data_IF_605684308084
#
_entry.id   IF_605684308084
#
_cell.length_a   1.000
_cell.length_b   1.000
_cell.length_c   1.000
_cell.angle_alpha   90.00
_cell.angle_beta   90.00
_cell.angle_gamma   90.00
#
_symmetry.space_group_name_H-M   'P 1'
#
loop_
_entity.id
_entity.type
_entity.pdbx_description
1 polymer ?
#
# COMPACT_ATOMS: atom_id res chain seq x y z
N UNK A 1 4.02 100.81 23.00
CA UNK A 1 3.47 99.93 24.27
C UNK A 1 2.80 99.04 24.66
N UNK A 2 2.69 98.12 24.60
CA UNK A 2 3.53 97.24 25.47
C UNK A 2 3.74 95.85 25.63
N UNK A 3 4.58 94.69 25.66
CA UNK A 3 4.93 93.43 25.66
C UNK A 3 3.96 92.86 26.90
N UNK A 4 2.93 91.47 26.35
CA UNK A 4 2.46 90.79 27.19
C UNK A 4 2.93 89.32 26.99
N UNK A 5 3.85 88.35 27.45
CA UNK A 5 3.83 87.16 27.29
C UNK A 5 3.26 86.24 28.15
N UNK A 6 2.41 84.76 27.75
CA UNK A 6 1.96 83.64 28.33
C UNK A 6 1.83 82.83 27.80
N UNK A 7 2.44 81.68 27.80
CA UNK A 7 2.14 80.06 27.28
C UNK A 7 0.54 80.13 28.33
N UNK A 8 -0.25 79.17 27.58
CA UNK A 8 -0.12 77.08 28.16
C UNK A 8 -1.50 76.89 27.75
N UNK A 9 -0.77 75.29 27.34
CA UNK A 9 -2.17 74.20 27.05
C UNK A 9 -2.00 73.94 26.24
N UNK A 10 -1.43 72.25 25.72
CA UNK A 10 -2.03 71.97 24.45
C UNK A 10 -2.91 70.80 24.71
N UNK A 11 -4.04 70.42 24.66
CA UNK A 11 -4.65 69.36 24.91
C UNK A 11 -4.64 68.50 24.22
N UNK A 12 -3.71 66.92 24.42
CA UNK A 12 -3.92 65.95 23.88
C UNK A 12 -5.03 65.22 23.77
N UNK A 13 -5.95 65.08 22.37
CA UNK A 13 -7.24 64.71 22.36
C UNK A 13 -6.96 62.80 22.70
N UNK A 14 -7.43 62.51 23.13
CA UNK A 14 -6.82 61.16 22.70
C UNK A 14 -8.14 60.22 21.98
N UNK A 15 -7.87 60.56 20.66
CA UNK A 15 -9.03 59.32 19.45
C UNK A 15 -9.03 57.84 20.19
N UNK A 16 -9.82 57.70 20.97
CA UNK A 16 -9.84 56.18 20.86
C UNK A 16 -10.80 55.39 19.14
N UNK A 17 -9.60 55.17 18.56
CA UNK A 17 -9.99 54.44 17.14
C UNK A 17 -10.33 52.76 17.61
N UNK A 18 -11.77 52.64 18.01
CA UNK A 18 -12.19 51.34 17.76
C UNK A 18 -11.50 50.17 16.14
N UNK A 19 -10.73 49.24 16.77
CA UNK A 19 -10.33 48.44 15.80
C UNK A 19 -11.45 47.75 15.69
N UNK A 20 -12.25 47.80 14.77
CA UNK A 20 -12.97 46.30 14.68
C UNK A 20 -12.19 45.09 14.42
N UNK A 21 -11.74 44.33 14.98
CA UNK A 21 -10.83 42.99 14.97
C UNK A 21 -12.22 42.48 14.25
N UNK A 22 -12.32 42.38 12.68
CA UNK A 22 -13.47 40.86 12.34
C UNK A 22 -12.69 39.55 12.30
N UNK A 23 -13.39 39.13 13.43
CA UNK A 23 -12.44 37.88 13.06
C UNK A 23 -13.12 37.11 12.18
N UNK A 24 -12.16 37.03 11.00
CA UNK A 24 -12.62 35.65 10.33
C UNK A 24 -12.59 34.37 10.99
N UNK A 25 -13.65 33.82 10.34
CA UNK A 25 -13.96 32.56 11.37
C UNK A 25 -12.69 32.02 10.91
N UNK A 26 -11.69 31.25 11.06
CA UNK A 26 -11.00 30.22 11.08
C UNK A 26 -11.65 29.02 10.65
N UNK A 27 -11.62 28.75 9.37
CA UNK A 27 -12.54 27.43 8.77
C UNK A 27 -11.15 26.55 9.36
N UNK A 28 -11.69 25.68 10.84
CA UNK A 28 -10.91 24.79 10.39
C UNK A 28 -11.66 23.34 9.65
N UNK A 29 -10.69 22.68 9.44
CA UNK A 29 -11.13 21.78 8.20
C UNK A 29 -11.47 20.66 9.06
N UNK A 30 -13.01 21.20 9.33
CA UNK A 30 -14.00 19.95 9.75
C UNK A 30 -14.41 19.06 9.05
N UNK A 31 -13.66 18.09 8.89
CA UNK A 31 -14.34 16.62 8.30
C UNK A 31 -14.46 16.99 6.79
N UNK A 32 -13.88 16.68 5.93
CA UNK A 32 -13.65 16.53 4.90
C UNK A 32 -13.70 14.90 5.00
N UNK A 33 -14.90 14.37 4.75
CA UNK A 33 -15.20 13.15 4.98
C UNK A 33 -14.20 12.90 3.64
N UNK A 34 -13.22 11.49 4.25
CA UNK A 34 -11.94 10.86 3.30
C UNK A 34 -13.22 10.53 2.46
N UNK A 35 -12.74 10.80 1.17
CA UNK A 35 -13.70 9.60 0.34
C UNK A 35 -13.28 8.34 0.79
N UNK A 36 -14.16 7.22 0.27
CA UNK A 36 -14.00 6.09 0.75
C UNK A 36 -12.62 5.46 -0.40
N UNK A 37 -11.96 4.50 0.08
CA UNK A 37 -10.74 4.03 -1.33
C UNK A 37 -11.35 3.60 -2.44
N UNK A 38 -10.50 4.09 -3.04
CA UNK A 38 -11.00 3.49 -4.25
C UNK A 38 -10.62 2.02 -4.28
N UNK A 39 -11.62 0.82 -5.35
CA UNK A 39 -11.33 -0.26 -5.12
C UNK A 39 -10.35 -0.69 -6.82
N UNK A 40 -9.47 -1.56 -6.59
CA UNK A 40 -8.77 -1.66 -7.71
C UNK A 40 -8.88 -3.21 -8.00
N UNK A 41 -9.52 -3.22 -9.46
CA UNK A 41 -10.28 -5.00 -9.53
C UNK A 41 -9.18 -5.42 -11.11
N UNK A 42 -8.64 -4.46 -11.74
CA UNK A 42 -8.01 -4.45 -12.43
C UNK A 42 -6.75 -3.66 -13.02
N UNK A 43 -5.69 -4.22 -14.05
CA UNK A 43 -5.26 -3.12 -14.28
C UNK A 43 -5.43 -2.04 -15.59
N UNK A 44 -4.63 -1.48 -15.82
CA UNK A 44 -5.84 0.05 -16.70
C UNK A 44 -4.43 -0.04 -18.11
N UNK A 45 -2.94 -0.02 -17.70
CA UNK A 45 -2.22 -0.45 -18.79
C UNK A 45 -2.13 -1.48 -19.50
N UNK A 46 -1.75 -1.51 -21.24
CA UNK A 46 -2.27 -1.93 -22.19
C UNK A 46 -1.15 -3.42 -21.66
N UNK A 47 -1.32 -4.93 -22.39
CA UNK A 47 -0.33 -5.89 -22.32
C UNK A 47 0.83 -5.74 -20.76
N UNK A 48 0.06 -5.42 -19.96
CA UNK A 48 0.76 -5.47 -18.57
C UNK A 48 0.22 -6.52 -18.03
N UNK A 49 0.95 -7.91 -16.69
CA UNK A 49 0.36 -8.13 -15.95
C UNK A 49 1.12 -7.99 -14.79
N UNK A 50 0.07 -7.62 -13.62
CA UNK A 50 0.74 -7.61 -12.20
C UNK A 50 0.44 -9.23 -11.53
N UNK A 51 1.84 -9.76 -11.41
CA UNK A 51 1.71 -10.84 -10.52
C UNK A 51 1.88 -10.33 -9.07
N UNK A 52 0.84 -10.91 -8.13
CA UNK A 52 0.83 -10.37 -6.69
C UNK A 52 0.92 -11.94 -6.17
N UNK A 53 1.28 -11.47 -4.74
CA UNK A 53 1.89 -12.17 -3.76
C UNK A 53 1.20 -11.77 -2.14
N UNK A 54 0.54 -12.94 -1.73
CA UNK A 54 -0.12 -12.49 -0.62
C UNK A 54 0.65 -13.40 0.53
N UNK A 55 0.48 -12.85 1.92
CA UNK A 55 0.36 -13.83 3.16
C UNK A 55 1.74 -13.64 3.77
N UNK A 56 2.91 -12.81 2.99
CA UNK A 56 4.37 -13.41 3.13
C UNK A 56 4.80 -12.25 4.21
N UNK A 57 5.80 -11.37 4.48
CA UNK A 57 6.62 -12.34 3.94
C UNK A 57 7.42 -13.87 4.39
N UNK A 58 7.79 -14.92 3.54
CA UNK A 58 8.12 -16.48 4.06
C UNK A 58 9.62 -16.67 3.55
N UNK A 59 9.49 -17.84 3.65
CA UNK A 59 11.21 -18.68 3.48
C UNK A 59 10.97 -18.29 1.70
N UNK A 60 10.46 -18.59 0.71
CA UNK A 60 10.18 -18.22 -0.27
C UNK A 60 10.37 -17.17 -1.00
N UNK A 61 10.76 -16.06 -0.03
CA UNK A 61 10.29 -14.41 -0.91
C UNK A 61 11.46 -13.83 -1.76
N UNK A 62 12.87 -14.42 -1.15
CA UNK A 62 14.39 -14.12 -1.91
C UNK A 62 14.26 -14.75 -3.08
N UNK A 63 13.84 -16.03 -3.02
CA UNK A 63 13.85 -17.02 -4.28
C UNK A 63 13.24 -16.32 -5.63
N UNK A 64 11.70 -16.40 -5.18
CA UNK A 64 10.86 -15.28 -6.17
C UNK A 64 11.20 -14.21 -6.83
N UNK A 65 11.66 -13.08 -6.06
CA UNK A 65 12.37 -12.16 -6.32
C UNK A 65 13.44 -12.28 -7.18
N UNK A 66 14.23 -13.54 -7.30
CA UNK A 66 15.41 -13.91 -7.92
C UNK A 66 15.20 -14.31 -8.87
N UNK A 67 13.81 -14.96 -9.18
CA UNK A 67 12.93 -15.96 -10.40
C UNK A 67 12.38 -14.41 -11.03
N UNK A 68 11.84 -13.64 -10.66
CA UNK A 68 11.20 -12.69 -11.45
C UNK A 68 12.47 -11.39 -11.90
N UNK A 69 13.64 -11.27 -11.25
CA UNK A 69 14.55 -10.55 -11.98
C UNK A 69 15.00 -10.99 -13.02
N UNK A 70 15.84 -12.42 -12.91
CA UNK A 70 16.33 -12.61 -13.87
C UNK A 70 15.65 -13.25 -15.11
N UNK A 71 14.08 -13.14 -14.85
CA UNK A 71 12.99 -12.88 -16.13
C UNK A 71 12.65 -11.76 -16.12
N UNK A 72 13.48 -10.51 -15.96
CA UNK A 72 13.16 -9.31 -16.39
C UNK A 72 11.64 -8.74 -15.77
N UNK A 73 10.86 -9.27 -14.99
CA UNK A 73 9.31 -9.10 -14.23
C UNK A 73 9.58 -8.50 -12.64
N UNK A 74 8.81 -7.80 -12.59
CA UNK A 74 8.23 -7.27 -11.45
C UNK A 74 7.20 -7.73 -10.68
N UNK A 75 7.01 -7.97 -9.42
CA UNK A 75 6.05 -8.37 -8.87
C UNK A 75 5.38 -7.56 -7.53
N UNK A 76 4.79 -7.48 -6.68
CA UNK A 76 3.91 -6.50 -5.86
C UNK A 76 3.76 -8.01 -4.76
N UNK A 77 4.09 -7.88 -3.71
CA UNK A 77 3.79 -8.08 -2.41
C UNK A 77 2.89 -7.65 -1.13
N UNK A 78 1.71 -8.01 -1.12
CA UNK A 78 0.89 -8.02 -0.15
C UNK A 78 1.44 -8.44 0.98
N UNK A 79 1.94 -7.78 2.31
CA UNK A 79 2.67 -8.57 3.05
C UNK A 79 2.26 -7.95 4.44
N UNK A 80 2.11 -9.39 5.47
CA UNK A 80 1.26 -9.13 7.05
C UNK A 80 2.36 -8.82 7.76
N UNK A 81 1.93 -8.62 9.00
CA UNK A 81 3.02 -7.94 9.90
C UNK A 81 3.48 -9.03 11.06
N UNK A 82 2.18 -10.15 11.69
CA UNK A 82 2.30 -11.14 11.92
C UNK A 82 1.13 -12.23 11.92
N UNK A 83 1.76 -12.81 10.76
CA UNK A 83 1.00 -14.09 10.15
C UNK A 83 1.91 -15.68 10.09
N UNK A 84 2.98 -15.73 9.09
CA UNK A 84 3.32 -16.74 8.56
C UNK A 84 4.70 -16.54 9.49
N UNK A 85 5.14 -15.67 10.32
CA UNK A 85 5.97 -14.94 10.70
C UNK A 85 5.98 -13.86 11.20
N UNK A 86 6.65 -13.22 12.57
CA UNK A 86 6.61 -11.76 12.52
C UNK A 86 7.83 -11.11 11.54
N UNK A 87 7.02 -9.90 11.20
CA UNK A 87 7.53 -9.54 9.92
C UNK A 87 9.51 -8.67 10.51
N UNK A 88 9.32 -8.31 11.90
CA UNK A 88 10.90 -7.83 12.33
C UNK A 88 11.68 -8.88 12.61
N UNK A 89 11.08 -9.85 12.41
CA UNK A 89 12.17 -11.28 12.51
C UNK A 89 12.81 -10.95 11.34
N UNK A 90 14.67 -11.09 11.69
CA UNK A 90 15.77 -10.70 10.73
C UNK A 90 15.64 -11.08 9.38
N UNK A 91 15.01 -12.13 9.31
CA UNK A 91 15.02 -12.59 8.28
C UNK A 91 14.37 -12.32 7.20
N UNK A 92 12.71 -12.18 7.35
CA UNK A 92 11.44 -11.49 7.26
C UNK A 92 12.09 -10.24 6.67
N UNK A 93 12.23 -8.86 7.51
CA UNK A 93 12.84 -7.84 7.53
C UNK A 93 13.68 -7.88 6.49
N UNK A 94 14.77 -8.72 6.49
CA UNK A 94 15.44 -8.59 5.40
C UNK A 94 15.07 -8.70 3.90
N UNK A 95 14.22 -9.81 3.93
CA UNK A 95 13.29 -10.58 2.42
C UNK A 95 12.74 -9.16 2.93
N UNK A 96 11.86 -8.90 2.69
CA UNK A 96 10.77 -7.34 2.86
C UNK A 96 11.66 -6.01 2.07
N UNK A 97 12.90 -5.75 2.65
CA UNK A 97 14.06 -5.20 2.36
C UNK A 97 14.71 -4.99 0.92
N UNK A 98 14.62 -6.32 0.62
CA UNK A 98 14.96 -6.98 -0.66
C UNK A 98 14.32 -7.02 -1.21
N UNK A 99 13.06 -7.50 -1.48
CA UNK A 99 11.75 -6.99 -2.18
C UNK A 99 11.79 -5.27 -2.30
N UNK A 100 12.10 -4.53 -1.99
CA UNK A 100 11.86 -3.24 -2.23
C UNK A 100 13.09 -2.68 -3.10
N UNK A 101 14.09 -3.03 -2.69
CA UNK A 101 15.44 -2.55 -2.50
C UNK A 101 15.39 -3.62 -4.53
N UNK A 102 14.85 -4.55 -5.04
CA UNK A 102 15.37 -4.88 -6.18
C UNK A 102 14.12 -4.30 -7.45
N UNK A 103 13.29 -3.56 -6.63
CA UNK A 103 12.03 -2.51 -6.98
C UNK A 103 11.04 -3.19 -7.36
N UNK A 104 11.05 -4.40 -6.70
CA UNK A 104 9.51 -4.70 -6.52
C UNK A 104 8.61 -3.81 -5.85
N UNK A 105 7.46 -4.09 -5.97
CA UNK A 105 6.12 -3.56 -5.03
C UNK A 105 5.87 -4.46 -3.65
N UNK A 106 6.28 -3.52 -2.40
CA UNK A 106 5.44 -4.12 -1.09
C UNK A 106 4.68 -2.95 -0.67
N UNK A 107 3.53 -3.81 -0.70
CA UNK A 107 2.28 -3.22 0.21
C UNK A 107 1.36 -3.79 1.09
N UNK A 108 0.31 -3.64 1.66
CA UNK A 108 -0.05 -4.28 3.34
C UNK A 108 -1.37 -5.08 2.53
N UNK A 109 -1.15 -6.51 4.17
CA UNK A 109 -2.14 -7.23 3.47
C UNK A 109 -2.78 -7.08 5.07
N UNK A 110 -2.32 -6.07 5.86
CA UNK A 110 -2.76 -5.77 7.45
C UNK A 110 -2.29 -6.79 8.54
N UNK A 111 -2.05 -6.56 9.97
CA UNK A 111 -0.92 -7.16 10.39
C UNK A 111 -1.41 -8.56 10.69
N UNK A 112 -2.20 -9.34 11.32
CA UNK A 112 -2.67 -10.60 11.41
C UNK A 112 -3.67 -11.57 10.56
N UNK A 113 -4.09 -10.97 9.20
CA UNK A 113 -4.60 -11.74 8.05
C UNK A 113 -5.91 -11.67 8.76
N UNK A 114 -6.36 -10.93 9.61
CA UNK A 114 -7.82 -10.94 10.23
C UNK A 114 -8.51 -10.47 9.43
N UNK A 115 -10.21 -11.32 9.47
CA UNK A 115 -11.70 -10.83 9.09
C UNK A 115 -11.85 -9.86 9.28
N UNK A 116 -11.23 -8.58 8.84
CA UNK A 116 -11.40 -7.00 8.84
C UNK A 116 -12.89 -6.62 9.25
N UNK A 117 -14.29 -7.50 8.28
CA UNK A 117 -15.90 -6.89 8.63
C UNK A 117 -15.89 -7.56 10.37
N UNK A 118 -15.11 -8.21 10.59
CA UNK A 118 -15.69 -8.55 11.67
C UNK A 118 -15.40 -7.54 13.22
N UNK A 119 -14.43 -7.17 12.98
CA UNK A 119 -13.59 -6.26 13.76
C UNK A 119 -13.93 -4.68 13.79
N UNK A 120 -13.95 -4.25 15.20
CA UNK A 120 -14.36 -3.05 15.44
C UNK A 120 -13.29 -1.99 14.77
N UNK A 121 -14.01 -0.66 14.63
CA UNK A 121 -13.01 0.28 14.38
C UNK A 121 -11.59 0.70 14.48
N UNK A 122 -11.40 0.78 15.59
CA UNK A 122 -9.67 0.85 16.51
C UNK A 122 -9.15 -0.75 16.20
N UNK A 123 -10.07 -1.52 16.13
CA UNK A 123 -9.00 -2.75 15.49
C UNK A 123 -8.85 -3.14 14.53
N UNK A 124 -9.81 -2.78 13.60
CA UNK A 124 -9.68 -2.32 11.88
C UNK A 124 -8.41 -1.41 11.46
N UNK A 125 -8.49 -0.67 12.84
CA UNK A 125 -7.45 0.96 12.31
C UNK A 125 -5.60 0.01 12.59
N UNK A 126 -5.89 -0.28 13.89
CA UNK A 126 -4.51 -1.35 14.05
C UNK A 126 -4.15 -2.30 13.44
N UNK A 127 -5.03 -3.48 12.43
CA UNK A 127 -4.86 -4.28 11.24
C UNK A 127 -3.93 -3.34 10.94
N UNK A 128 -4.22 -2.09 10.21
CA UNK A 128 -3.35 -1.20 8.97
C UNK A 128 -2.56 -0.58 9.71
N UNK A 129 -2.42 0.16 10.65
CA UNK A 129 -1.54 1.13 11.28
C UNK A 129 -0.13 0.11 11.27
N UNK A 130 -0.52 -0.96 12.01
CA UNK A 130 0.99 -1.71 12.74
C UNK A 130 1.57 -1.92 11.42
N UNK A 131 1.25 -2.72 10.05
CA UNK A 131 1.81 -3.62 9.34
C UNK A 131 2.36 -2.45 8.27
N UNK A 132 1.72 -1.02 8.01
CA UNK A 132 1.74 -0.06 7.51
C UNK A 132 3.40 0.62 8.16
N UNK A 133 3.25 0.97 9.70
CA UNK A 133 4.70 0.91 10.14
C UNK A 133 5.34 -0.11 10.15
N UNK A 134 5.41 -0.88 10.07
CA UNK A 134 6.93 -2.04 9.83
C UNK A 134 7.03 -2.25 8.33
N UNK A 135 6.73 -1.71 7.28
CA UNK A 135 6.77 -1.63 6.14
C UNK A 135 7.33 -0.33 6.39
N UNK A 136 7.24 1.01 6.67
CA UNK A 136 8.11 2.18 6.66
C UNK A 136 9.02 1.89 7.24
N UNK A 137 9.53 1.38 8.66
CA UNK A 137 10.63 0.81 9.28
C UNK A 137 11.55 -0.08 8.12
N UNK A 138 10.94 -0.48 7.77
CA UNK A 138 11.60 -1.63 7.47
C UNK A 138 12.34 -1.09 5.43
N UNK A 139 11.37 -0.10 5.01
CA UNK A 139 11.91 0.11 3.76
C UNK A 139 12.36 1.84 3.55
N UNK A 140 11.65 1.93 4.29
CA UNK A 140 11.83 3.99 4.41
C UNK A 140 10.58 4.53 3.77
N UNK A 141 9.55 3.15 3.31
CA UNK A 141 8.32 3.63 2.32
C UNK A 141 7.30 3.65 2.60
N UNK A 142 5.87 3.99 2.42
CA UNK A 142 4.74 4.51 3.16
C UNK A 142 3.89 3.75 2.15
N UNK A 143 3.07 2.61 2.24
CA UNK A 143 2.64 1.71 1.21
C UNK A 143 1.48 2.84 1.02
N UNK A 144 0.59 3.15 -0.65
CA UNK A 144 -0.05 3.64 -0.97
C UNK A 144 -1.39 2.36 -1.82
N UNK A 145 -0.82 1.10 -1.21
CA UNK A 145 -2.23 0.20 -2.16
C UNK A 145 -1.81 -0.82 -0.40
N UNK A 146 -3.18 -1.24 -0.14
CA UNK A 146 -3.55 -2.60 0.53
C UNK A 146 -3.98 -3.85 -0.47
N UNK A 147 -4.48 -4.77 -0.07
CA UNK A 147 -5.39 -5.67 0.05
C UNK A 147 -5.58 -6.67 1.13
N UNK A 148 -7.41 -6.58 1.34
CA UNK A 148 -7.68 -7.08 2.36
C UNK A 148 -7.74 -8.44 2.65
N UNK A 149 -7.76 -9.11 3.99
CA UNK A 149 -7.33 -10.67 3.84
C UNK A 149 -8.70 -11.23 3.13
N UNK A 150 -8.41 -12.30 2.75
CA UNK A 150 -9.73 -12.93 1.73
C UNK A 150 -10.36 -12.33 0.77
N UNK A 151 -10.00 -11.39 0.34
CA UNK A 151 -10.81 -9.85 -0.39
C UNK A 151 -12.12 -9.14 0.26
N UNK A 152 -12.08 -9.53 1.86
CA UNK A 152 -13.22 -9.04 2.23
C UNK A 152 -13.30 -7.54 2.51
N UNK A 153 -14.22 -6.84 2.16
CA UNK A 153 -14.21 -5.49 2.60
C UNK A 153 -15.54 -4.81 2.42
N UNK A 154 -15.93 -3.66 2.88
CA UNK A 154 -16.92 -2.82 3.49
C UNK A 154 -17.01 -1.63 3.46
N UNK A 155 -17.21 -0.71 3.57
CA UNK A 155 -17.46 0.85 3.70
C UNK A 155 -16.39 1.14 4.64
N UNK A 156 -16.67 0.35 6.29
CA UNK A 156 -15.45 1.14 7.21
C UNK A 156 -14.11 0.54 6.55
N UNK A 157 -13.76 -0.20 5.90
CA UNK A 157 -12.66 -1.08 5.51
C UNK A 157 -11.78 -0.18 4.52
N UNK A 158 -12.81 0.26 3.72
CA UNK A 158 -12.25 1.19 2.47
C UNK A 158 -12.41 2.78 3.39
N UNK A 159 -13.15 3.35 4.10
CA UNK A 159 -12.89 4.46 5.17
C UNK A 159 -11.68 4.28 5.88
N UNK A 160 -11.28 3.61 6.37
CA UNK A 160 -9.93 3.04 7.64
C UNK A 160 -8.96 3.16 6.36
N UNK A 161 -9.01 2.45 5.29
CA UNK A 161 -7.89 2.63 3.99
C UNK A 161 -7.85 3.75 3.20
N UNK A 162 -8.60 4.43 3.30
CA UNK A 162 -8.83 5.97 2.54
C UNK A 162 -8.16 6.91 3.29
N UNK A 163 -8.31 6.13 4.79
CA UNK A 163 -8.02 7.73 5.94
C UNK A 163 -6.39 6.89 5.78
N UNK A 164 -5.87 6.46 5.54
CA UNK A 164 -4.55 6.24 5.63
C UNK A 164 -3.65 6.51 3.82
N UNK A 165 -4.81 6.67 3.12
CA UNK A 165 -4.37 7.32 1.89
C UNK A 165 -3.74 5.87 1.17
N UNK A 166 -4.37 4.47 0.79
CA UNK A 166 -4.03 3.50 0.71
C UNK A 166 -5.48 3.08 -0.05
N UNK A 167 -5.21 2.55 -1.65
CA UNK A 167 -5.88 1.98 -2.26
C UNK A 167 -6.34 0.62 -2.10
N UNK A 168 -7.87 0.17 -2.15
CA UNK A 168 -7.88 -1.32 -1.96
C UNK A 168 -7.76 -2.12 -3.33
N UNK A 169 -7.26 -2.83 -3.24
CA UNK A 169 -6.79 -4.25 -4.37
C UNK A 169 -7.07 -5.21 -4.57
N UNK A 170 -8.08 -5.61 -5.10
CA UNK A 170 -8.37 -7.36 -5.11
C UNK A 170 -7.79 -8.13 -6.48
N UNK A 171 -8.43 -8.36 -7.30
CA UNK A 171 -8.02 -9.08 -8.54
C UNK A 171 -9.10 -9.86 -9.68
N UNK A 172 -8.52 -10.16 -10.69
CA UNK A 172 -9.45 -10.30 -11.81
C UNK A 172 -8.88 -11.66 -12.40
N UNK A 173 -7.83 -12.29 -11.64
CA UNK A 173 -7.45 -13.77 -12.00
C UNK A 173 -6.97 -14.33 -10.63
N UNK A 174 -7.43 -15.57 -10.04
CA UNK A 174 -6.77 -16.37 -9.06
C UNK A 174 -6.69 -17.58 -9.41
N UNK A 175 -5.07 -17.67 -9.18
CA UNK A 175 -4.42 -19.07 -9.19
C UNK A 175 -5.36 -20.18 -8.65
N UNK A 176 -5.52 -20.07 -7.44
CA UNK A 176 -6.26 -21.09 -6.83
C UNK A 176 -5.50 -22.05 -5.65
N UNK A 177 -3.96 -21.52 -5.89
CA UNK A 177 -3.43 -22.10 -4.92
C UNK A 177 -3.62 -21.91 -3.53
N UNK A 178 -3.85 -20.95 -2.86
CA UNK A 178 -4.51 -21.17 -1.40
C UNK A 178 -6.08 -22.00 -1.44
N UNK A 179 -6.53 -21.78 -2.29
CA UNK A 179 -8.02 -23.14 -2.46
C UNK A 179 -7.68 -24.42 -2.76
N UNK A 180 -6.68 -24.71 -2.65
CA UNK A 180 -5.93 -26.49 -2.83
C UNK A 180 -6.21 -26.84 -4.30
N UNK A 181 -5.92 -25.99 -5.50
CA UNK A 181 -5.27 -25.80 -6.57
C UNK A 181 -4.64 -26.92 -7.10
N UNK A 182 -4.02 -28.30 -7.30
CA UNK A 182 -3.12 -28.50 -7.41
C UNK A 182 -2.18 -27.72 -8.49
N UNK A 183 -0.58 -27.52 -8.97
CA UNK A 183 0.36 -26.76 -9.38
C UNK A 183 -0.15 -27.02 -11.45
N UNK A 184 -0.85 -28.27 -11.86
CA UNK A 184 -1.41 -28.65 -13.02
C UNK A 184 -2.76 -27.77 -13.27
N UNK A 185 -3.60 -27.99 -12.26
CA UNK A 185 -4.72 -27.27 -12.17
C UNK A 185 -4.30 -25.37 -12.02
N UNK A 186 -3.43 -24.75 -11.58
CA UNK A 186 -3.14 -23.56 -11.88
C UNK A 186 -2.68 -23.19 -12.48
N UNK A 187 -1.14 -23.95 -13.43
CA UNK A 187 -1.09 -24.11 -14.59
C UNK A 187 -2.31 -23.98 -15.88
N UNK A 188 -2.84 -24.74 -15.76
CA UNK A 188 -3.94 -24.77 -16.84
C UNK A 188 -4.81 -23.22 -16.73
N UNK A 189 -5.10 -23.27 -15.64
CA UNK A 189 -5.70 -21.71 -15.20
C UNK A 189 -5.09 -20.57 -16.12
N UNK A 190 -3.61 -20.56 -16.00
CA UNK A 190 -2.89 -19.62 -16.47
C UNK A 190 -3.27 -19.76 -17.91
N UNK A 191 -2.93 -21.00 -18.41
CA UNK A 191 -2.75 -21.14 -19.75
C UNK A 191 -4.19 -20.81 -20.34
N UNK A 192 -5.23 -21.25 -19.42
CA UNK A 192 -6.75 -20.89 -20.08
C UNK A 192 -6.56 -18.99 -19.87
N UNK A 193 -6.09 -18.45 -19.40
CA UNK A 193 -5.92 -16.91 -19.06
C UNK A 193 -5.26 -15.99 -20.13
N UNK A 194 -3.98 -17.11 -20.95
CA UNK A 194 -2.89 -16.40 -21.34
C UNK A 194 -3.96 -16.52 -22.89
N UNK A 195 -4.56 -17.78 -23.47
CA UNK A 195 -5.06 -18.15 -24.31
C UNK A 195 -6.83 -16.86 -25.07
N UNK A 196 -7.17 -16.37 -23.81
CA UNK A 196 -8.29 -15.76 -24.21
C UNK A 196 -7.62 -14.09 -24.90
N UNK A 197 -5.96 -13.83 -24.31
CA UNK A 197 -5.80 -12.48 -24.89
C UNK A 197 -5.87 -11.58 -24.06
N UNK A 198 -6.23 -11.60 -23.05
CA UNK A 198 -6.33 -10.56 -22.11
C UNK A 198 -5.94 -9.07 -22.18
N UNK A 199 -6.67 -7.77 -22.57
CA UNK A 199 -6.11 -6.05 -22.40
C UNK A 199 -4.96 -6.54 -20.98
N UNK A 200 -5.58 -6.76 -20.32
CA UNK A 200 -4.19 -6.90 -18.97
C UNK A 200 -4.52 -7.85 -17.70
N UNK A 201 -4.07 -7.83 -16.71
CA UNK A 201 -4.37 -8.89 -15.95
C UNK A 201 -3.70 -8.28 -14.48
N UNK A 202 -4.51 -8.84 -13.55
CA UNK A 202 -4.13 -8.43 -11.95
C UNK A 202 -4.04 -9.81 -11.27
N UNK A 203 -2.95 -10.52 -11.09
CA UNK A 203 -3.42 -11.59 -10.39
C UNK A 203 -3.31 -12.18 -9.02
N UNK A 204 -4.05 -13.16 -8.43
CA UNK A 204 -3.88 -13.25 -6.82
C UNK A 204 -2.94 -15.06 -6.73
N UNK A 205 -1.47 -14.46 -5.96
CA UNK A 205 -1.19 -15.88 -5.63
C UNK A 205 -0.80 -15.65 -4.37
N UNK A 206 0.28 -16.86 -4.15
CA UNK A 206 0.66 -16.94 -2.40
C UNK A 206 2.11 -17.48 -2.76
N UNK A 207 2.70 -16.38 -2.23
CA UNK A 207 4.38 -16.96 -2.20
C UNK A 207 4.88 -18.02 -0.81
N UNK A 208 3.91 -18.00 -0.06
CA UNK A 208 3.63 -19.35 1.11
C UNK A 208 3.88 -20.77 0.61
N UNK A 209 3.35 -21.13 -0.36
CA UNK A 209 3.62 -22.43 -1.17
C UNK A 209 4.23 -22.39 -2.15
N UNK A 210 5.23 -23.82 -1.64
CA UNK A 210 6.63 -23.67 -2.69
C UNK A 210 6.11 -24.45 -3.66
N UNK A 211 4.63 -24.64 -3.95
CA UNK A 211 4.38 -24.95 -5.41
C UNK A 211 4.53 -23.67 -6.53
N UNK A 212 3.59 -22.84 -5.80
CA UNK A 212 3.33 -21.62 -6.23
C UNK A 212 4.28 -20.91 -6.86
N UNK A 213 5.95 -20.93 -6.34
CA UNK A 213 6.77 -20.05 -6.64
C UNK A 213 7.78 -21.11 -7.50
N UNK A 214 7.69 -22.62 -7.19
CA UNK A 214 8.66 -23.58 -7.80
C UNK A 214 8.19 -24.26 -8.74
N UNK A 215 7.00 -23.99 -9.50
CA UNK A 215 6.04 -24.85 -10.49
C UNK A 215 4.85 -23.52 -11.05
N UNK A 216 4.45 -22.80 -10.92
CA UNK A 216 3.19 -22.01 -11.09
C UNK A 216 3.90 -20.52 -11.69
N UNK A 217 4.56 -19.90 -10.89
CA UNK A 217 5.17 -18.63 -11.62
C UNK A 217 5.99 -18.88 -12.77
N UNK A 218 6.82 -19.60 -12.74
CA UNK A 218 7.79 -20.47 -13.84
C UNK A 218 7.13 -20.11 -15.05
N UNK A 219 6.22 -21.24 -14.90
CA UNK A 219 5.28 -21.22 -16.25
C UNK A 219 4.52 -20.06 -16.55
N UNK A 220 4.36 -19.09 -15.48
CA UNK A 220 3.08 -18.15 -15.96
C UNK A 220 3.94 -17.04 -16.51
N UNK A 221 5.57 -16.68 -16.12
CA UNK A 221 6.59 -15.77 -16.49
C UNK A 221 6.35 -16.54 -17.97
N UNK A 222 6.35 -17.76 -18.58
CA UNK A 222 6.91 -18.45 -19.97
C UNK A 222 5.13 -18.03 -20.71
N UNK A 223 3.88 -18.21 -20.50
CA UNK A 223 2.93 -17.86 -21.07
C UNK A 223 3.14 -16.48 -21.13
N UNK A 224 2.95 -15.68 -20.35
CA UNK A 224 2.95 -14.28 -20.37
C UNK A 224 4.16 -13.56 -21.38
N UNK A 225 5.19 -14.04 -21.68
CA UNK A 225 6.19 -13.75 -22.02
C UNK A 225 5.66 -13.79 -23.90
N UNK A 226 5.34 -15.49 -23.96
CA UNK A 226 4.97 -15.42 -25.08
C UNK A 226 4.21 -15.11 -25.87
N UNK A 227 3.10 -14.32 -25.35
CA UNK A 227 1.99 -13.42 -26.04
C UNK A 227 2.63 -11.77 -25.28
N UNK A 228 3.76 -11.58 -25.02
CA UNK A 228 3.92 -10.04 -25.33
C UNK A 228 3.97 -9.19 -24.20
N UNK A 229 3.38 -9.78 -23.05
CA UNK A 229 3.44 -9.00 -21.91
C UNK A 229 4.05 -8.45 -21.10
N UNK A 230 4.34 -7.67 -20.53
CA UNK A 230 5.05 -7.06 -19.37
C UNK A 230 4.68 -7.71 -18.28
N UNK A 231 5.27 -8.02 -16.98
CA UNK A 231 5.24 -8.03 -15.68
C UNK A 231 5.88 -7.05 -15.09
N UNK A 232 4.58 -6.70 -14.37
CA UNK A 232 4.60 -5.22 -13.71
C UNK A 232 4.18 -4.88 -12.30
N UNK A 233 4.80 -4.29 -11.48
CA UNK A 233 4.07 -3.83 -10.00
C UNK A 233 2.24 -3.72 -10.68
N UNK A 234 1.88 -3.67 -9.58
CA UNK A 234 0.23 -3.26 -9.62
C UNK A 234 0.67 -1.64 -9.47
N UNK A 235 1.08 -0.84 -8.89
CA UNK A 235 1.36 0.54 -9.34
C UNK A 235 1.61 0.45 -10.93
N UNK A 236 2.50 0.35 -11.47
CA UNK A 236 2.91 0.21 -12.64
C UNK A 236 2.04 -0.39 -13.51
N UNK A 237 1.27 -1.06 -13.36
CA UNK A 237 0.40 -1.54 -14.50
C UNK A 237 -1.52 -0.78 -14.06
N UNK A 238 -0.79 0.42 -12.96
CA UNK A 238 -2.35 1.33 -13.19
C UNK A 238 -1.68 2.56 -13.70
N UNK A 239 -0.31 2.88 -13.53
CA UNK A 239 0.27 4.10 -13.36
C UNK A 239 0.50 5.37 -12.90
N UNK A 240 0.43 4.74 -11.88
CA UNK A 240 0.23 5.05 -9.81
C UNK A 240 1.77 5.07 -9.28
N UNK A 241 1.77 6.00 -8.12
CA UNK A 241 3.20 5.83 -7.45
C UNK A 241 2.45 4.40 -6.62
N UNK A 242 3.65 3.60 -6.27
CA UNK A 242 3.23 2.49 -5.21
C UNK A 242 3.48 2.96 -3.88
N UNK A 243 4.29 4.50 -3.47
CA UNK A 243 3.88 4.63 -2.06
C UNK A 243 3.64 6.01 -2.28
N UNK A 244 3.25 6.66 -0.98
CA UNK A 244 2.39 7.70 -0.61
C UNK A 244 3.75 8.55 -0.14
N UNK A 245 4.96 8.39 0.23
CA UNK A 245 6.00 8.86 0.54
C UNK A 245 7.16 8.08 0.64
N UNK A 246 8.63 8.66 0.79
CA UNK A 246 9.61 7.56 0.70
C UNK A 246 10.77 8.48 1.33
N UNK A 247 11.35 7.64 1.94
CA UNK A 247 12.49 7.92 2.86
C UNK A 247 13.38 6.94 3.83
N UNK A 248 14.34 7.12 4.30
CA UNK A 248 15.53 6.24 4.62
C UNK A 248 14.76 5.23 5.68
N UNK A 249 15.14 3.79 6.00
CA UNK A 249 14.85 3.25 6.87
C UNK A 249 14.96 3.42 8.46
N UNK A 250 14.30 3.00 9.11
CA UNK A 250 14.10 3.17 10.99
C UNK A 250 15.68 2.39 11.13
N UNK A 251 16.27 2.93 11.91
CA UNK A 251 17.51 2.00 12.52
C UNK A 251 16.71 0.80 13.59
N UNK A 252 16.92 -0.61 13.75
CA UNK A 252 16.62 -1.51 14.56
C UNK A 252 16.53 -0.63 15.83
N UNK A 253 15.50 -1.14 16.64
CA UNK A 253 15.09 -0.40 18.19
C UNK A 253 14.64 -1.27 18.84
N UNK A 254 14.08 -1.35 19.84
CA UNK A 254 13.34 -2.63 20.98
C UNK A 254 11.65 -2.35 20.06
N UNK A 255 11.12 -1.54 19.61
CA UNK A 255 9.73 -1.25 18.77
C UNK A 255 9.31 -2.16 17.90
N UNK A 256 10.61 -2.83 17.23
CA UNK A 256 10.68 -4.06 16.49
C UNK A 256 9.99 -5.20 16.56
N UNK A 257 8.81 -5.05 17.18
CA UNK A 257 8.08 -6.47 17.84
C UNK A 257 7.08 -6.41 17.64
N UNK A 258 6.76 -8.04 17.13
CA UNK A 258 5.07 -8.29 17.24
C UNK A 258 5.01 -8.79 18.83
#
# INVERSE_FOLDING_TARGET
>A
MSSFSMRFVVFAAALFGAIGVSAVPLDTPEHATRALAAVITNCTQAKTVALTFDDGPYVNTKKLVDLLDRNGAKGTWFVNGDNYGCIYDSNNAASVKYVYDQGHQVASHTWAHAHLNTLSGSALKNEFTKVNTAIKKITGAQPAFMRPPYGEYDDEVRKVAGSLGQKVVIWDFDSGDSTGASATQSKNAYKNLVSKNPKNVLTLNHETYATTVNDVIPYAIQQFKAKGYKMVTVAQCLGQSPYKSTGDPSPRDSTWKC
#
